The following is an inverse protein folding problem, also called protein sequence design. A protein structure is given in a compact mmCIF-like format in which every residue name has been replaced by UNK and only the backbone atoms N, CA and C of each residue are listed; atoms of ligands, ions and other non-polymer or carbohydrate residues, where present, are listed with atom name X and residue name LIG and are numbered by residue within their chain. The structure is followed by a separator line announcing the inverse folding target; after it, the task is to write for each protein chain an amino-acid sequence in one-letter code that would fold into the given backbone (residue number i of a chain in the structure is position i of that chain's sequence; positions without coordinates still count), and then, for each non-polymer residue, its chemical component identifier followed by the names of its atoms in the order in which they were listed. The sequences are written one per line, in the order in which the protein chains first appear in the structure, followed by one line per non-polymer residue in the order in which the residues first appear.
data_IF_545445444635
#
_entry.id   IF_545445444635
#
_cell.length_a   1.000
_cell.length_b   1.000
_cell.length_c   1.000
_cell.angle_alpha   90.00
_cell.angle_beta   90.00
_cell.angle_gamma   90.00
#
_symmetry.space_group_name_H-M   'P 1'
#
loop_
_entity.id
_entity.type
_entity.pdbx_description
1 polymer ?
#
# COMPACT_ATOMS: atom_id res chain seq x y z
N UNK A 1 52.51 -10.76 -35.80
CA UNK A 1 50.92 -10.78 -36.60
C UNK A 1 49.88 -11.02 -35.53
N UNK A 2 49.59 -10.30 -34.55
CA UNK A 2 49.09 -10.35 -33.70
C UNK A 2 47.27 -10.46 -34.25
N UNK A 3 47.19 -11.76 -33.91
CA UNK A 3 45.08 -11.83 -33.68
C UNK A 3 44.90 -11.35 -33.23
N UNK A 4 44.38 -10.16 -32.78
CA UNK A 4 43.40 -9.64 -32.02
C UNK A 4 41.78 -10.52 -32.35
N UNK A 5 40.97 -10.29 -31.64
CA UNK A 5 39.47 -11.31 -31.46
C UNK A 5 39.16 -12.35 -31.50
N UNK A 6 38.61 -12.62 -30.30
CA UNK A 6 37.58 -13.04 -29.87
C UNK A 6 37.26 -13.56 -28.27
N UNK A 7 37.10 -12.07 -27.44
CA UNK A 7 37.00 -12.19 -26.30
C UNK A 7 35.25 -12.42 -25.82
N UNK A 8 34.45 -13.34 -26.30
CA UNK A 8 33.33 -13.68 -26.04
C UNK A 8 33.36 -13.29 -24.18
N UNK A 9 32.07 -12.39 -23.96
CA UNK A 9 32.36 -11.99 -22.31
C UNK A 9 31.32 -13.19 -21.81
N UNK A 10 31.91 -13.93 -20.68
CA UNK A 10 31.41 -14.87 -20.07
C UNK A 10 30.28 -15.26 -19.73
N UNK A 11 29.83 -16.36 -19.91
CA UNK A 11 28.26 -16.40 -19.75
C UNK A 11 28.01 -15.12 -18.48
N UNK A 12 26.82 -14.88 -17.79
CA UNK A 12 26.40 -14.03 -16.37
C UNK A 12 25.95 -15.60 -15.69
N UNK A 13 26.94 -15.34 -14.56
CA UNK A 13 26.57 -16.44 -13.41
C UNK A 13 24.96 -16.31 -13.39
N UNK A 14 24.40 -16.78 -12.33
CA UNK A 14 23.01 -16.39 -12.05
C UNK A 14 22.92 -15.10 -11.31
N UNK A 15 21.62 -14.35 -12.28
CA UNK A 15 21.75 -12.67 -12.22
C UNK A 15 21.19 -12.73 -10.33
N UNK A 16 22.18 -12.13 -9.74
CA UNK A 16 22.05 -12.00 -8.75
C UNK A 16 20.41 -10.93 -8.46
N UNK A 17 19.68 -10.45 -8.56
CA UNK A 17 18.79 -9.31 -8.43
C UNK A 17 19.33 -8.41 -7.67
N UNK A 18 19.49 -7.50 -8.19
CA UNK A 18 19.73 -6.42 -7.20
C UNK A 18 18.56 -6.02 -6.16
N UNK A 19 19.52 -4.91 -5.15
CA UNK A 19 18.01 -4.63 -3.71
C UNK A 19 18.05 -3.51 -4.28
N UNK A 20 16.81 -2.47 -3.35
CA UNK A 20 16.31 -1.64 -3.83
C UNK A 20 17.11 -0.47 -3.32
N UNK A 21 17.58 0.59 -4.54
CA UNK A 21 18.19 1.50 -4.11
C UNK A 21 17.87 2.66 -3.33
N UNK A 22 16.64 3.02 -4.54
CA UNK A 22 16.06 4.48 -3.84
C UNK A 22 14.41 3.99 -4.79
N UNK A 23 14.34 5.99 -4.77
CA UNK A 23 13.16 6.34 -5.45
C UNK A 23 12.46 5.91 -6.65
N UNK A 24 13.26 5.71 -8.02
CA UNK A 24 13.60 5.03 -9.03
C UNK A 24 12.81 3.14 -8.88
N UNK A 25 13.91 2.84 -8.39
CA UNK A 25 13.52 1.50 -8.01
C UNK A 25 11.91 1.15 -7.22
N UNK A 26 11.78 1.98 -6.46
CA UNK A 26 10.39 2.32 -5.66
C UNK A 26 8.67 2.42 -6.72
N UNK A 27 9.33 3.49 -7.42
CA UNK A 27 8.41 3.82 -8.51
C UNK A 27 8.09 2.51 -9.62
N UNK A 28 9.40 2.21 -10.04
CA UNK A 28 9.22 0.47 -10.52
C UNK A 28 8.83 -0.77 -10.13
N UNK A 29 8.88 -0.90 -8.78
CA UNK A 29 8.09 -2.37 -8.12
C UNK A 29 6.65 -1.96 -8.26
N UNK A 30 6.18 -0.78 -7.59
CA UNK A 30 5.26 -0.12 -7.65
C UNK A 30 3.93 0.03 -8.66
N UNK A 31 4.77 0.44 -9.73
CA UNK A 31 3.74 0.18 -11.29
C UNK A 31 4.08 -1.11 -11.56
N UNK A 32 4.53 -2.55 -12.05
CA UNK A 32 4.55 -3.68 -12.08
C UNK A 32 3.94 -4.46 -11.11
N UNK A 33 3.57 -4.03 -9.75
CA UNK A 33 2.46 -4.61 -8.87
C UNK A 33 1.51 -4.11 -9.26
N UNK A 34 1.16 -3.05 -9.35
CA UNK A 34 -0.05 -2.73 -10.48
C UNK A 34 -0.68 -3.23 -11.51
N UNK A 35 0.50 -3.31 -12.26
CA UNK A 35 0.32 -4.35 -13.16
C UNK A 35 -0.31 -5.63 -13.22
N UNK A 36 0.09 -6.25 -12.21
CA UNK A 36 -0.59 -7.63 -12.09
C UNK A 36 -1.59 -7.80 -10.86
N UNK A 37 -1.70 -6.43 -9.92
CA UNK A 37 -3.00 -6.03 -9.15
C UNK A 37 -4.06 -5.92 -10.55
N UNK A 38 -4.00 -5.13 -11.47
CA UNK A 38 -5.18 -4.93 -12.40
C UNK A 38 -5.59 -5.94 -13.18
N UNK A 39 -4.56 -7.08 -13.88
CA UNK A 39 -4.71 -8.25 -14.28
C UNK A 39 -5.21 -9.53 -13.49
N UNK A 40 -5.36 -9.04 -12.21
CA UNK A 40 -5.89 -10.04 -11.19
C UNK A 40 -7.52 -10.31 -11.59
N UNK A 41 -7.98 -11.62 -11.54
CA UNK A 41 -9.85 -11.71 -11.24
C UNK A 41 -9.84 -11.79 -10.25
N UNK A 42 -8.68 -11.64 -8.89
CA UNK A 42 -9.86 -11.80 -7.48
C UNK A 42 -10.10 -10.29 -7.19
N UNK A 43 -8.57 -9.80 -7.10
CA UNK A 43 -9.05 -8.41 -6.78
C UNK A 43 -8.53 -7.24 -7.57
N UNK A 44 -8.58 -7.42 -8.80
CA UNK A 44 -8.58 -6.20 -10.31
C UNK A 44 -9.74 -5.43 -10.14
N UNK A 45 -10.79 -5.70 -9.88
CA UNK A 45 -12.42 -5.44 -9.74
C UNK A 45 -12.25 -4.45 -8.72
N UNK A 46 -11.78 -4.56 -7.62
CA UNK A 46 -11.83 -3.83 -6.75
C UNK A 46 -11.30 -2.32 -6.56
N UNK A 47 -10.25 -2.59 -8.02
CA UNK A 47 -9.29 -1.42 -8.00
C UNK A 47 -10.10 -0.45 -9.17
N UNK A 48 -10.48 -1.58 -10.14
CA UNK A 48 -11.08 -0.89 -11.44
C UNK A 48 -12.52 -0.50 -11.73
N UNK A 49 -13.72 -1.13 -10.86
CA UNK A 49 -15.10 -1.28 -10.64
C UNK A 49 -15.58 -0.76 -9.69
N UNK A 50 -15.17 -1.18 -8.64
CA UNK A 50 -15.28 -0.42 -7.26
C UNK A 50 -14.48 0.95 -6.90
N UNK A 51 -13.30 0.85 -6.80
CA UNK A 51 -12.50 1.76 -5.97
C UNK A 51 -12.00 3.08 -7.49
N UNK A 52 -12.52 2.68 -9.27
CA UNK A 52 -12.58 3.25 -9.99
C UNK A 52 -11.10 4.19 -9.79
N UNK A 53 -9.88 3.40 -9.55
CA UNK A 53 -8.88 4.97 -9.37
C UNK A 53 -8.18 5.04 -10.60
N UNK A 54 -7.54 6.26 -10.81
CA UNK A 54 -6.89 6.63 -11.57
C UNK A 54 -5.45 6.31 -11.37
N UNK A 55 -5.01 5.75 -12.10
CA UNK A 55 -3.48 5.51 -12.16
C UNK A 55 -2.40 6.40 -12.48
N UNK A 56 -2.88 7.07 -13.00
CA UNK A 56 -2.01 8.69 -13.31
C UNK A 56 -1.78 9.50 -11.85
N UNK A 57 -2.49 9.49 -11.14
CA UNK A 57 -2.90 9.93 -9.83
C UNK A 57 -2.41 9.07 -8.37
N UNK A 58 -3.01 7.65 -9.06
CA UNK A 58 -2.85 7.15 -7.51
C UNK A 58 -1.07 6.45 -7.55
N UNK A 59 -0.36 6.35 -8.91
CA UNK A 59 1.24 5.34 -8.33
C UNK A 59 1.84 6.45 -7.83
N UNK A 60 1.94 7.84 -8.11
CA UNK A 60 2.64 8.78 -7.31
C UNK A 60 2.39 8.58 -6.10
N UNK A 61 1.03 8.14 -5.68
CA UNK A 61 1.15 8.53 -3.90
C UNK A 61 1.51 7.25 -3.83
N UNK A 62 1.41 5.63 -4.01
CA UNK A 62 1.97 4.42 -3.59
C UNK A 62 3.23 4.37 -3.77
N UNK A 63 3.70 4.95 -4.81
CA UNK A 63 5.90 5.68 -4.33
C UNK A 63 5.44 6.33 -3.25
N UNK A 64 5.66 7.10 -3.10
CA UNK A 64 5.23 8.23 -1.70
C UNK A 64 5.07 7.30 -0.76
N UNK A 65 4.29 6.25 -0.58
CA UNK A 65 4.19 5.56 0.83
C UNK A 65 5.15 4.71 0.87
N UNK A 66 5.82 3.52 -0.05
CA UNK A 66 6.62 2.73 -0.39
C UNK A 66 7.93 3.32 -0.17
N UNK A 67 8.48 4.36 -0.36
CA UNK A 67 9.50 5.14 0.05
C UNK A 67 9.41 5.16 1.27
N UNK A 68 8.35 5.92 1.77
CA UNK A 68 8.64 6.00 2.98
C UNK A 68 9.10 5.26 4.29
N UNK A 69 7.73 3.93 3.93
CA UNK A 69 7.82 2.49 4.31
C UNK A 69 9.19 2.00 4.39
N UNK A 70 9.95 1.93 2.87
CA UNK A 70 11.56 1.55 3.13
C UNK A 70 12.47 2.41 3.30
N UNK A 71 12.77 3.29 2.39
CA UNK A 71 14.02 3.97 2.86
C UNK A 71 13.75 5.95 3.66
N UNK A 72 12.93 5.94 3.79
CA UNK A 72 12.50 7.07 5.00
C UNK A 72 11.54 6.98 5.92
N UNK A 73 11.31 5.75 7.08
CA UNK A 73 10.41 5.90 7.78
C UNK A 73 9.91 7.15 8.36
N UNK A 74 8.63 7.29 8.38
CA UNK A 74 7.63 8.79 9.25
C UNK A 74 7.59 9.70 9.30
N UNK A 75 7.33 10.06 7.46
CA UNK A 75 7.26 10.90 6.67
C UNK A 75 6.14 10.55 5.94
N UNK A 76 5.17 9.24 5.40
CA UNK A 76 3.89 9.09 5.19
C UNK A 76 2.81 9.66 5.98
N UNK A 77 2.02 10.65 5.56
CA UNK A 77 0.99 11.09 6.51
C UNK A 77 -0.29 10.95 5.64
N UNK A 78 -1.01 10.15 4.88
CA UNK A 78 -2.03 9.99 4.53
C UNK A 78 -3.30 8.93 4.69
N UNK A 79 -3.92 9.40 5.47
CA UNK A 79 -5.11 8.16 5.73
C UNK A 79 -5.78 7.03 5.31
N UNK A 80 -4.20 5.80 4.71
CA UNK A 80 -4.71 4.87 3.80
C UNK A 80 -6.27 3.83 4.37
N UNK A 81 -6.21 4.06 5.79
CA UNK A 81 -6.98 3.13 5.97
C UNK A 81 -8.59 4.11 5.85
N UNK A 82 -9.25 4.97 5.40
CA UNK A 82 -10.50 5.84 5.46
C UNK A 82 -10.98 5.19 3.78
N UNK A 83 -9.80 5.06 3.40
CA UNK A 83 -9.94 4.72 1.49
C UNK A 83 -10.23 3.54 1.53
N UNK A 84 -10.15 2.49 2.35
CA UNK A 84 -9.97 0.90 2.87
C UNK A 84 -11.76 0.88 3.57
N UNK A 85 -12.06 1.33 3.96
CA UNK A 85 -13.25 1.66 5.04
C UNK A 85 -14.39 1.67 3.62
N UNK A 86 -13.91 3.09 3.04
CA UNK A 86 -14.71 3.56 2.17
C UNK A 86 -15.29 2.58 0.59
N UNK A 87 -13.80 1.48 0.50
CA UNK A 87 -14.10 0.59 -0.08
C UNK A 87 -14.65 -0.69 0.34
N UNK A 88 -14.67 -1.18 1.77
CA UNK A 88 -15.47 -2.20 2.00
C UNK A 88 -16.90 -1.90 2.76
N UNK A 89 -16.93 -0.55 2.51
CA UNK A 89 -18.87 -0.57 2.53
C UNK A 89 -19.59 -0.34 1.28
N UNK A 90 -18.69 -0.43 0.59
CA UNK A 90 -19.62 -1.00 -0.70
C UNK A 90 -19.29 -1.88 -1.57
N UNK A 91 -17.60 -2.34 -1.36
CA UNK A 91 -17.53 -3.88 -1.53
C UNK A 91 -16.38 -4.79 -0.15
N UNK A 92 -17.25 -5.44 0.50
CA UNK A 92 -16.81 -6.03 1.81
C UNK A 92 -15.24 -6.78 1.23
N UNK A 93 -14.31 -6.28 1.86
CA UNK A 93 -12.94 -6.61 2.04
C UNK A 93 -12.87 -7.95 2.93
N UNK A 94 -12.33 -8.95 2.19
CA UNK A 94 -12.50 -10.15 3.00
C UNK A 94 -10.95 -10.44 2.95
N UNK A 95 -10.15 -11.42 4.38
CA UNK A 95 -8.67 -12.28 3.96
C UNK A 95 -7.98 -12.35 2.67
N UNK A 96 -9.42 -13.55 1.92
CA UNK A 96 -8.83 -13.83 0.62
C UNK A 96 -8.52 -12.88 -0.59
N UNK A 97 -8.60 -11.00 -0.17
CA UNK A 97 -8.74 -10.33 -1.06
C UNK A 97 -6.91 -9.68 -0.62
N UNK A 98 -6.39 -9.69 0.71
CA UNK A 98 -5.29 -9.51 1.32
C UNK A 98 -4.54 -10.42 1.65
N UNK A 99 -4.96 -11.77 0.86
CA UNK A 99 -3.84 -12.90 0.82
C UNK A 99 -3.50 -12.64 -0.45
N UNK A 100 -4.00 -12.52 -1.35
CA UNK A 100 -4.22 -12.25 -2.87
C UNK A 100 -3.26 -11.31 -3.17
N UNK A 101 -3.94 -10.13 -2.47
CA UNK A 101 -2.43 -9.00 -2.27
C UNK A 101 -1.43 -8.88 -2.50
N UNK A 102 -1.29 -10.03 -0.80
CA UNK A 102 0.44 -10.12 -0.48
C UNK A 102 1.47 -10.97 -1.40
N UNK A 103 0.46 -12.03 -1.97
CA UNK A 103 0.87 -13.09 -2.78
C UNK A 103 1.44 -12.12 -4.17
N UNK A 104 0.60 -11.44 -4.95
CA UNK A 104 0.93 -10.20 -6.01
C UNK A 104 2.08 -9.66 -5.48
N UNK A 105 2.46 -8.93 -4.24
CA UNK A 105 3.39 -7.74 -4.09
C UNK A 105 4.52 -8.60 -3.94
N UNK A 106 4.46 -10.21 -3.08
CA UNK A 106 5.55 -10.95 -2.79
C UNK A 106 6.45 -11.78 -4.07
N UNK A 107 5.28 -11.92 -4.93
CA UNK A 107 5.96 -12.34 -6.19
C UNK A 107 6.40 -11.03 -7.01
N UNK A 108 6.23 -10.00 -7.19
CA UNK A 108 6.48 -8.71 -7.74
C UNK A 108 7.75 -8.20 -7.00
N UNK A 109 8.52 -8.22 -5.86
CA UNK A 109 9.67 -8.23 -5.12
C UNK A 109 10.29 -9.30 -5.56
N UNK A 110 9.98 -10.45 -5.22
CA UNK A 110 10.66 -11.37 -5.83
C UNK A 110 11.20 -11.55 -6.73
N UNK A 111 10.57 -11.06 -8.31
CA UNK A 111 11.02 -11.28 -9.50
C UNK A 111 11.90 -10.51 -9.85
N UNK A 112 12.05 -9.44 -8.95
CA UNK A 112 12.86 -8.07 -9.11
C UNK A 112 14.18 -7.73 -8.38
N UNK A 113 13.89 -8.23 -7.39
CA UNK A 113 14.61 -7.69 -5.94
C UNK A 113 15.01 -8.38 -5.30
N UNK A 114 16.29 -8.41 -4.36
CA UNK A 114 16.65 -9.52 -4.02
C UNK A 114 17.83 -8.66 -3.04
N UNK A 115 17.44 -8.77 -1.62
CA UNK A 115 18.46 -8.22 -0.48
C UNK A 115 17.84 -7.40 0.84
N UNK A 116 18.29 -7.22 1.60
CA UNK A 116 17.52 -6.81 2.97
C UNK A 116 16.19 -5.41 2.62
N UNK A 117 16.11 -4.45 1.56
CA UNK A 117 15.05 -3.66 1.56
C UNK A 117 14.07 -4.72 0.77
N UNK A 118 14.48 -5.44 0.02
CA UNK A 118 14.00 -6.49 -0.28
C UNK A 118 12.63 -7.38 0.81
N UNK A 119 13.21 -7.62 1.78
CA UNK A 119 12.99 -8.34 2.58
C UNK A 119 12.12 -7.46 3.18
N UNK A 120 12.49 -6.43 3.71
CA UNK A 120 11.67 -5.65 4.37
C UNK A 120 10.53 -4.93 3.74
N UNK A 121 10.30 -5.24 2.31
CA UNK A 121 9.15 -5.04 1.42
C UNK A 121 8.11 -5.84 1.64
N UNK A 122 8.45 -6.82 1.68
CA UNK A 122 7.66 -8.09 1.59
C UNK A 122 6.85 -8.22 3.55
N UNK A 123 7.93 -8.30 4.71
CA UNK A 123 7.97 -7.95 5.62
C UNK A 123 6.56 -6.94 6.31
N UNK A 124 6.82 -5.93 5.52
CA UNK A 124 5.86 -4.30 5.93
C UNK A 124 4.75 -4.79 5.04
N UNK A 125 4.85 -5.03 3.90
CA UNK A 125 3.70 -5.69 3.08
C UNK A 125 2.33 -5.98 4.06
N UNK A 126 3.05 -7.60 4.78
CA UNK A 126 2.53 -8.88 5.66
C UNK A 126 1.45 -7.33 7.21
N UNK A 127 2.65 -6.49 7.66
CA UNK A 127 2.09 -5.51 8.62
C UNK A 127 1.07 -4.75 8.09
N UNK A 128 1.21 -4.07 7.16
CA UNK A 128 0.01 -3.30 6.41
C UNK A 128 -0.87 -4.10 6.00
N UNK A 129 -1.46 -5.27 5.22
CA UNK A 129 -2.20 -6.01 4.92
C UNK A 129 -2.99 -6.31 6.18
N UNK A 130 -2.51 -6.84 7.23
CA UNK A 130 -3.13 -7.48 8.36
C UNK A 130 -3.85 -6.11 9.31
N UNK A 131 -3.07 -4.54 9.20
CA UNK A 131 -3.61 -3.89 10.00
C UNK A 131 -4.78 -3.57 8.99
N UNK A 132 -4.81 -3.09 7.67
CA UNK A 132 -5.76 -2.57 6.75
C UNK A 132 -7.09 -3.81 7.16
N UNK A 133 -6.86 -4.89 7.27
CA UNK A 133 -7.94 -6.00 7.51
C UNK A 133 -8.87 -6.08 8.47
N UNK A 134 -7.68 -5.93 10.10
CA UNK A 134 -8.20 -5.72 11.43
C UNK A 134 -9.29 -4.36 11.16
N UNK A 135 -8.91 -3.08 10.40
CA UNK A 135 -9.00 -2.40 10.50
C UNK A 135 -10.36 -1.72 9.93
N UNK A 136 -10.51 -2.35 8.47
CA UNK A 136 -11.41 -2.35 7.81
C UNK A 136 -13.11 -2.73 8.10
N UNK A 137 -12.56 -4.05 8.61
CA UNK A 137 -13.66 -4.84 9.20
C UNK A 137 -14.24 -4.42 10.39
N UNK A 138 -14.07 -3.23 10.71
CA UNK A 138 -14.85 -2.08 12.35
C UNK A 138 -16.39 -2.71 12.17
N UNK A 139 -15.91 -3.32 13.45
CA UNK A 139 -17.41 -3.66 14.21
C UNK A 139 -18.69 -2.90 13.71
N UNK A 140 -19.51 -3.60 12.70
CA UNK A 140 -20.76 -3.12 12.19
C UNK A 140 -21.79 -2.29 13.05
N UNK A 141 -21.46 -1.34 14.01
CA UNK A 141 -22.15 -0.33 14.89
C UNK A 141 -22.50 0.77 13.66
N UNK A 142 -23.74 1.37 13.00
CA UNK A 142 -23.23 2.76 12.55
C UNK A 142 -23.32 3.75 13.34
N UNK A 143 -22.31 4.62 13.34
CA UNK A 143 -21.67 5.68 14.08
C UNK A 143 -22.93 6.60 13.70
N UNK A 144 -23.88 6.63 15.09
CA UNK A 144 -24.50 7.52 15.83
C UNK A 144 -24.11 8.75 15.69
N UNK A 145 -24.23 9.92 14.61
CA UNK A 145 -24.52 10.97 14.75
C UNK A 145 -24.75 11.52 16.15
N UNK A 146 -23.87 11.70 17.21
CA UNK A 146 -24.36 11.98 18.54
C UNK A 146 -24.40 13.79 18.30
N UNK A 147 -25.78 13.78 18.28
CA UNK A 147 -26.95 14.93 18.27
C UNK A 147 -25.76 15.93 18.78
N UNK A 148 -25.40 17.85 18.70
CA UNK A 148 -24.76 18.38 19.33
C UNK A 148 -25.73 18.44 20.43
N UNK A 149 -25.30 18.16 22.09
CA UNK A 149 -25.64 18.34 23.21
C UNK A 149 -25.40 19.79 23.70
N UNK A 150 -26.93 20.41 23.58
CA UNK A 150 -27.13 21.65 24.24
C UNK A 150 -26.74 21.89 25.30
N UNK A 151 -25.44 23.06 25.17
CA UNK A 151 -24.57 23.72 26.96
C UNK A 151 -25.66 24.72 27.15
N UNK A 152 -26.74 24.26 28.24
CA UNK A 152 -27.78 24.97 28.36
C UNK A 152 -26.63 25.79 29.55
N UNK A 153 -26.33 26.69 29.37
CA UNK A 153 -25.43 27.78 30.11
C UNK A 153 -26.37 29.29 31.13
N UNK A 154 -27.21 28.24 32.17
CA UNK A 154 -28.59 28.75 32.99
C UNK A 154 -27.26 29.50 33.46
N UNK A 155 -27.00 31.25 32.84
CA UNK A 155 -26.73 32.61 34.27
C UNK A 155 -27.46 32.81 34.58
N UNK A 156 -28.06 32.64 35.46
CA UNK A 156 -29.10 33.51 36.34
C UNK A 156 -28.27 33.67 37.65
N UNK A 157 -27.31 35.35 37.72
CA UNK A 157 -27.81 36.32 38.89
C UNK A 157 -28.76 36.33 39.02
N UNK A 158 -28.64 36.51 40.89
CA UNK A 158 -29.63 36.95 41.99
C UNK A 158 -29.03 36.76 43.13
N UNK A 159 -29.91 37.74 44.22
CA UNK A 159 -28.80 39.09 44.87
C UNK A 159 -28.78 38.71 46.45
N UNK A 160 -27.64 39.23 47.03
CA UNK A 160 -27.63 38.23 48.35
C UNK A 160 -28.34 39.15 49.13
N UNK A 161 -28.24 37.80 50.47
CA UNK A 161 -29.23 37.71 51.58
C UNK A 161 -27.55 37.82 52.80
#
# INVERSE_FOLDING_TARGET
MTHDDDRRPPPHGPERLPDIHGREDVARLVRAFYDAVLDDPLIGRLFTEVARIDLATHLPVMADFWESVLLTPGVYRRNALRAHRDLHARSPLRAEHFDRWLELWTGTVRGRHAGPLADRAVARAQVVARALLHHTAGDGRPRTVRAPVPVDVDVTFGPPA
#
